data_IF_067483558041
#
_entry.id   IF_067483558041
#
_cell.length_a   1.000
_cell.length_b   1.000
_cell.length_c   1.000
_cell.angle_alpha   90.00
_cell.angle_beta   90.00
_cell.angle_gamma   90.00
#
_symmetry.space_group_name_H-M   'P 1'
#
loop_
_entity.id
_entity.type
_entity.pdbx_description
1 polymer ?
#
# COMPACT_ATOMS: atom_id res chain seq x y z
N UNK A 1 -4.80 2.80 -2.52
CA UNK A 1 -4.59 1.94 -0.76
C UNK A 1 -4.33 3.73 -0.09
N UNK A 2 -3.24 4.26 -0.42
CA UNK A 2 -2.48 4.97 0.87
C UNK A 2 -3.50 6.30 0.39
N UNK A 3 -4.04 6.62 -0.40
CA UNK A 3 -5.26 7.77 -0.71
C UNK A 3 -6.76 7.13 0.07
N UNK A 4 -6.71 6.24 0.01
CA UNK A 4 -8.07 5.86 0.91
C UNK A 4 -7.75 5.81 2.01
N UNK A 5 -6.87 5.79 2.73
CA UNK A 5 -6.24 5.69 4.07
C UNK A 5 -6.08 7.36 4.39
N UNK A 6 -5.96 7.86 3.24
CA UNK A 6 -5.84 9.76 4.00
C UNK A 6 -7.23 10.03 3.85
N UNK A 7 -8.21 9.55 2.71
CA UNK A 7 -9.22 9.82 3.59
C UNK A 7 -10.00 9.41 3.98
N UNK A 8 -10.00 7.97 4.64
CA UNK A 8 -10.41 7.94 5.76
C UNK A 8 -9.93 8.97 6.93
N UNK A 9 -8.82 8.91 7.07
CA UNK A 9 -8.01 9.69 8.04
C UNK A 9 -9.04 11.08 8.38
N UNK A 10 -8.90 11.88 7.22
CA UNK A 10 -9.47 12.99 7.21
C UNK A 10 -10.56 12.77 6.30
N UNK A 11 -11.70 13.12 6.09
CA UNK A 11 -12.57 12.86 4.96
C UNK A 11 -12.86 14.24 4.08
N UNK A 12 -12.21 15.39 4.28
CA UNK A 12 -12.21 16.78 3.71
C UNK A 12 -10.69 16.42 2.96
N UNK A 13 -9.67 15.37 3.11
CA UNK A 13 -8.21 15.54 2.57
C UNK A 13 -8.42 15.93 0.78
N UNK A 14 -9.07 15.30 0.07
CA UNK A 14 -8.93 15.64 -1.17
C UNK A 14 -9.36 17.01 -1.73
N UNK A 15 -10.76 17.71 -0.96
CA UNK A 15 -11.07 18.97 -0.85
C UNK A 15 -9.84 20.14 -0.31
N UNK A 16 -9.68 19.61 0.69
CA UNK A 16 -8.39 20.48 1.14
C UNK A 16 -7.08 20.65 0.21
N UNK A 17 -6.70 18.91 -0.31
CA UNK A 17 -5.50 19.56 -1.83
C UNK A 17 -5.91 20.55 -2.22
N UNK A 18 -7.76 20.12 -3.02
CA UNK A 18 -7.48 21.02 -4.26
C UNK A 18 -7.96 22.47 -3.49
N UNK A 19 -8.21 22.92 -2.53
CA UNK A 19 -8.34 24.26 -2.10
C UNK A 19 -6.92 24.95 -2.17
N UNK A 20 -6.16 24.18 -1.82
CA UNK A 20 -4.87 24.42 -2.19
C UNK A 20 -3.83 24.77 -3.42
N UNK A 21 -3.87 25.93 -4.27
CA UNK A 21 -3.59 25.92 -5.34
C UNK A 21 -1.67 25.86 -5.86
N UNK A 22 -1.51 26.21 -4.49
CA UNK A 22 0.21 25.47 -4.59
C UNK A 22 0.60 24.03 -4.73
N UNK A 23 -0.41 23.16 -4.41
CA UNK A 23 -0.28 21.79 -4.44
C UNK A 23 -0.46 21.22 -5.64
N UNK A 24 0.41 20.48 -6.67
CA UNK A 24 -0.12 19.86 -7.50
C UNK A 24 0.42 18.47 -7.50
N UNK A 25 -0.75 17.81 -7.10
CA UNK A 25 -0.60 16.05 -6.96
C UNK A 25 -0.32 15.42 -7.96
N UNK A 26 0.62 14.34 -7.79
CA UNK A 26 1.09 13.11 -8.30
C UNK A 26 0.66 11.79 -7.70
N UNK A 27 0.34 10.99 -8.65
CA UNK A 27 -0.02 9.52 -7.49
C UNK A 27 0.66 8.40 -8.80
N UNK A 28 1.84 7.82 -8.28
CA UNK A 28 2.12 6.46 -8.73
C UNK A 28 2.57 5.49 -7.32
N UNK A 29 3.03 4.62 -8.20
CA UNK A 29 3.73 3.46 -6.74
C UNK A 29 4.33 4.07 -5.85
N UNK A 30 4.37 3.53 -4.84
CA UNK A 30 5.71 3.97 -3.58
C UNK A 30 6.97 4.07 -3.99
N UNK A 31 7.55 2.92 -5.11
CA UNK A 31 9.01 2.61 -5.13
C UNK A 31 9.34 3.83 -6.47
N UNK A 32 8.04 4.20 -6.94
CA UNK A 32 8.40 5.33 -8.20
C UNK A 32 8.58 6.97 -7.67
N UNK A 33 7.43 7.56 -6.60
CA UNK A 33 7.24 8.33 -5.77
C UNK A 33 8.94 8.28 -5.11
N UNK A 34 9.26 7.23 -4.59
CA UNK A 34 10.59 7.24 -3.64
C UNK A 34 11.74 7.66 -4.75
N UNK A 35 11.93 7.54 -5.64
CA UNK A 35 12.45 7.68 -7.11
C UNK A 35 12.44 9.29 -7.66
N UNK A 36 11.45 9.70 -7.41
CA UNK A 36 10.88 11.00 -8.09
C UNK A 36 11.94 11.76 -6.87
N UNK A 37 10.80 11.69 -5.49
CA UNK A 37 11.67 12.40 -4.46
C UNK A 37 13.26 12.54 -4.28
N UNK A 38 14.35 11.45 -4.63
CA UNK A 38 15.22 11.66 -4.76
C UNK A 38 16.09 12.19 -5.90
N UNK A 39 15.45 12.19 -6.92
CA UNK A 39 15.74 12.99 -7.95
C UNK A 39 15.16 14.86 -7.99
N UNK A 40 14.13 15.03 -7.04
CA UNK A 40 14.32 16.52 -6.54
C UNK A 40 12.82 16.88 -7.08
N UNK A 41 12.30 15.64 -8.12
CA UNK A 41 11.30 16.22 -8.56
C UNK A 41 9.64 16.26 -7.95
N UNK A 42 9.82 15.91 -6.84
CA UNK A 42 8.56 15.91 -5.92
C UNK A 42 9.32 16.58 -4.21
N UNK A 43 8.91 17.25 -3.69
CA UNK A 43 8.71 18.38 -2.81
C UNK A 43 8.00 17.53 -1.41
N UNK A 44 7.41 16.50 -1.59
CA UNK A 44 7.14 15.75 -0.60
C UNK A 44 6.16 14.33 -1.06
N UNK A 45 5.67 13.30 -0.57
CA UNK A 45 4.83 12.10 -0.94
C UNK A 45 4.46 11.33 0.20
N UNK A 46 3.57 10.96 0.09
CA UNK A 46 3.00 9.62 1.03
C UNK A 46 3.64 8.54 0.58
N UNK A 47 4.59 7.91 1.31
CA UNK A 47 5.16 6.49 0.61
C UNK A 47 3.86 5.40 1.30
N UNK A 48 4.34 4.93 0.58
CA UNK A 48 4.23 2.44 1.32
C UNK A 48 5.46 2.07 1.01
N UNK A 49 5.70 1.68 2.40
CA UNK A 49 7.36 0.21 2.81
C UNK A 49 6.88 -0.56 3.57
N UNK A 50 7.92 -1.39 2.86
CA UNK A 50 7.86 -2.83 4.19
C UNK A 50 8.62 -2.78 4.85
N UNK A 51 9.50 -1.81 5.48
CA UNK A 51 10.52 -1.34 6.35
C UNK A 51 10.11 0.29 6.70
N UNK A 52 10.44 0.50 7.83
CA UNK A 52 10.48 2.35 8.11
C UNK A 52 11.91 2.39 7.48
N UNK A 53 11.26 3.74 6.74
CA UNK A 53 12.68 4.17 5.69
C UNK A 53 13.44 5.21 6.64
N UNK A 54 14.55 4.39 6.30
CA UNK A 54 15.93 4.92 7.09
C UNK A 54 16.95 5.54 6.18
N UNK A 55 16.31 6.69 5.68
CA UNK A 55 17.26 7.34 4.49
C UNK A 55 17.96 9.23 5.20
N UNK A 56 19.17 9.09 5.46
CA UNK A 56 19.28 10.32 5.63
C UNK A 56 18.81 11.76 5.28
N UNK A 57 18.80 11.80 3.62
CA UNK A 57 18.44 12.78 2.74
C UNK A 57 16.99 13.09 3.36
N UNK A 58 16.22 12.15 4.25
CA UNK A 58 14.72 12.54 4.30
C UNK A 58 14.55 12.80 5.77
N UNK A 59 13.37 13.57 5.50
CA UNK A 59 12.43 13.91 6.70
C UNK A 59 11.58 13.00 6.67
N UNK A 60 11.09 11.92 7.78
CA UNK A 60 10.23 10.64 7.36
C UNK A 60 9.86 11.02 8.98
N UNK A 61 7.83 11.31 8.37
CA UNK A 61 7.09 10.79 9.86
C UNK A 61 6.05 9.62 9.66
N UNK A 62 6.25 8.38 9.86
CA UNK A 62 5.25 7.48 10.51
C UNK A 62 4.14 7.95 10.38
N UNK A 63 3.19 7.70 9.56
CA UNK A 63 1.61 7.95 9.98
C UNK A 63 0.72 6.69 10.29
N UNK A 64 1.16 5.62 9.51
CA UNK A 64 0.79 4.53 10.29
C UNK A 64 1.37 2.77 9.99
N UNK A 65 1.28 2.07 11.02
CA UNK A 65 1.68 0.84 10.97
C UNK A 65 0.62 -0.26 10.48
N UNK A 66 1.15 -0.89 9.65
CA UNK A 66 -0.59 -1.87 9.40
C UNK A 66 0.62 -3.22 8.83
N UNK A 67 -0.23 -4.21 9.08
CA UNK A 67 0.20 -5.58 8.27
C UNK A 67 -0.44 -5.44 6.57
N UNK A 68 0.35 -6.68 5.63
CA UNK A 68 0.03 -6.83 4.55
C UNK A 68 -1.04 -9.01 5.37
N UNK A 69 -2.09 -8.48 4.21
CA UNK A 69 -3.79 -9.86 4.60
C UNK A 69 -3.34 -10.26 3.03
N UNK A 70 -3.48 -11.55 3.08
CA UNK A 70 -4.52 -12.10 1.88
C UNK A 70 -5.94 -12.08 1.78
N UNK A 71 -6.07 -11.23 0.63
CA UNK A 71 -7.42 -10.91 0.54
C UNK A 71 -7.70 -11.52 -0.75
N UNK A 72 -8.80 -12.05 -0.60
CA UNK A 72 -9.81 -13.09 -1.74
C UNK A 72 -11.41 -12.61 -1.29
N UNK A 73 -12.08 -13.49 -2.36
CA UNK A 73 -12.99 -13.24 -1.87
C UNK A 73 -13.72 -13.81 -1.07
N UNK A 74 -15.40 -13.49 -0.38
CA UNK A 74 -15.80 -14.23 0.90
C UNK A 74 -16.15 -16.07 0.34
N UNK A 75 -16.87 -16.06 -1.12
CA UNK A 75 -16.77 -17.46 -1.24
C UNK A 75 -15.87 -18.55 -1.97
N UNK A 76 -14.18 -18.05 -1.36
CA UNK A 76 -12.95 -18.87 -1.95
C UNK A 76 -13.03 -20.06 -0.89
N UNK A 77 -12.61 -21.02 -1.16
CA UNK A 77 -12.45 -22.37 -0.15
C UNK A 77 -11.68 -21.91 0.89
N UNK A 78 -10.43 -20.98 0.85
CA UNK A 78 -10.05 -20.44 1.72
C UNK A 78 -10.78 -19.76 3.42
N UNK A 79 -11.59 -18.76 2.38
CA UNK A 79 -12.32 -17.83 3.14
C UNK A 79 -12.85 -18.56 4.83
N UNK A 80 -12.72 -19.35 5.28
CA UNK A 80 -13.45 -20.21 6.46
C UNK A 80 -12.32 -20.42 7.38
N UNK A 81 -10.89 -19.49 6.71
CA UNK A 81 -9.76 -20.11 8.15
C UNK A 81 -9.39 -18.34 8.40
N UNK A 82 -8.93 -18.50 9.75
CA UNK A 82 -9.18 -17.22 10.22
C UNK A 82 -7.15 -16.74 10.43
N UNK A 83 -6.09 -17.49 9.76
CA UNK A 83 -5.33 -17.13 9.07
C UNK A 83 -4.80 -17.81 8.79
N UNK A 84 -3.55 -17.07 7.24
CA UNK A 84 -3.35 -18.45 6.38
C UNK A 84 -1.62 -18.01 6.73
N UNK A 85 -1.08 -19.55 6.11
CA UNK A 85 0.51 -19.59 5.82
C UNK A 85 0.80 -19.55 3.90
N UNK A 86 1.78 -19.41 3.63
CA UNK A 86 2.41 -19.04 2.49
C UNK A 86 2.21 -20.07 2.17
N UNK A 87 1.97 -21.47 2.34
CA UNK A 87 2.05 -22.61 2.16
C UNK A 87 0.21 -23.48 2.10
N UNK A 88 -0.58 -22.01 2.77
CA UNK A 88 -1.99 -22.54 2.50
C UNK A 88 -2.26 -21.75 0.93
N UNK A 89 -1.70 -21.03 0.00
CA UNK A 89 -2.00 -19.89 -0.54
C UNK A 89 -0.62 -20.54 -1.74
N UNK A 90 0.36 -21.59 -1.37
CA UNK A 90 1.38 -21.23 -2.33
C UNK A 90 0.96 -21.56 -4.23
N UNK A 91 -0.16 -22.61 -4.28
CA UNK A 91 -0.83 -22.92 -5.58
C UNK A 91 -1.39 -22.13 -6.57
N UNK A 92 -2.11 -21.10 -5.42
CA UNK A 92 -3.22 -20.11 -5.60
C UNK A 92 -2.51 -19.03 -6.85
N UNK A 93 -3.72 -18.58 -7.98
CA UNK A 93 -3.66 -17.32 -8.84
C UNK A 93 -3.53 -16.42 -8.07
N UNK A 94 -2.40 -15.59 -7.40
CA UNK A 94 -2.09 -14.24 -7.53
C UNK A 94 -2.10 -13.26 -8.43
N UNK A 95 -2.75 -12.24 -8.16
CA UNK A 95 -3.24 -11.01 -8.81
C UNK A 95 -2.08 -10.03 -7.68
N UNK A 96 -1.15 -9.28 -8.24
CA UNK A 96 -0.45 -8.65 -7.56
C UNK A 96 -0.23 -7.30 -7.84
N UNK A 97 -0.10 -5.98 -7.38
CA UNK A 97 0.14 -4.76 -7.81
C UNK A 97 1.90 -4.95 -8.51
N UNK A 98 2.13 -4.64 -9.59
CA UNK A 98 3.24 -4.01 -10.15
C UNK A 98 4.47 -3.74 -9.41
N UNK A 99 6.09 -3.58 -10.49
CA UNK A 99 7.43 -3.24 -10.03
C UNK A 99 7.13 -2.07 -8.69
N UNK A 100 6.13 -0.83 -9.29
CA UNK A 100 6.11 0.16 -8.85
C UNK A 100 5.35 0.55 -7.26
N UNK A 101 5.01 -0.76 -6.51
CA UNK A 101 4.60 -1.18 -5.74
C UNK A 101 5.42 -2.14 -4.92
N UNK A 102 5.26 -1.71 -3.60
CA UNK A 102 5.98 -2.67 -2.74
C UNK A 102 5.25 -3.98 -2.87
N UNK A 103 4.46 -4.39 -3.05
CA UNK A 103 3.40 -5.54 -2.71
C UNK A 103 4.14 -6.52 -3.58
N UNK A 104 4.49 -6.38 -4.81
CA UNK A 104 5.56 -7.47 -5.58
C UNK A 104 6.84 -7.71 -4.45
N UNK A 105 7.48 -7.27 -4.06
CA UNK A 105 8.56 -7.42 -3.85
C UNK A 105 8.26 -8.04 -1.98
N UNK A 106 7.12 -7.35 -1.40
CA UNK A 106 6.71 -8.86 -0.25
C UNK A 106 5.84 -10.27 -0.92
N UNK A 107 5.60 -10.32 -1.84
CA UNK A 107 5.60 -11.67 -2.58
C UNK A 107 6.32 -12.49 -2.69
N UNK A 108 7.43 -11.86 -3.29
CA UNK A 108 9.05 -12.28 -3.69
C UNK A 108 10.04 -13.31 -2.80
N UNK A 109 9.56 -11.89 -1.92
CA UNK A 109 9.79 -12.21 -0.08
C UNK A 109 9.75 -13.89 0.35
N UNK A 110 8.00 -14.06 0.24
CA UNK A 110 7.29 -15.00 1.12
C UNK A 110 7.96 -16.54 -0.07
N UNK A 111 7.90 -16.01 -1.65
CA UNK A 111 8.44 -17.40 -2.25
C UNK A 111 10.15 -17.40 -1.87
N UNK A 112 11.29 -16.37 -1.94
CA UNK A 112 12.69 -16.99 -1.17
C UNK A 112 12.11 -17.62 -0.06
N UNK A 113 11.56 -16.93 0.76
CA UNK A 113 11.43 -17.95 2.31
C UNK A 113 11.17 -19.38 2.09
N UNK A 114 10.37 -19.91 1.15
CA UNK A 114 9.55 -21.34 1.05
C UNK A 114 10.21 -21.66 0.09
N UNK A 115 11.19 -21.51 -0.47
CA UNK A 115 12.15 -21.73 -2.09
C UNK A 115 11.22 -21.99 -3.09
N UNK A 116 10.15 -21.30 -3.25
CA UNK A 116 9.30 -21.23 -4.62
C UNK A 116 9.71 -20.06 -5.15
N UNK A 117 9.81 -20.89 -6.75
CA UNK A 117 9.68 -19.70 -7.49
C UNK A 117 8.10 -19.41 -8.82
N UNK A 118 7.48 -18.87 -7.73
CA UNK A 118 5.68 -18.57 -8.15
C UNK A 118 6.52 -17.13 -8.86
N UNK A 119 5.23 -17.08 -10.31
CA UNK A 119 5.50 -15.75 -10.82
C UNK A 119 4.01 -15.40 -10.40
N UNK A 120 3.63 -13.96 -10.07
CA UNK A 120 2.13 -13.56 -10.58
C UNK A 120 1.13 -13.94 -11.31
N UNK A 121 -0.01 -14.49 -11.27
CA UNK A 121 -0.54 -14.64 -12.73
C UNK A 121 -1.28 -13.31 -13.38
N UNK A 122 -1.23 -12.45 -12.30
CA UNK A 122 -1.48 -11.32 -13.14
C UNK A 122 -1.02 -10.05 -12.21
N UNK A 123 -0.28 -9.19 -12.70
CA UNK A 123 0.37 -7.82 -12.43
C UNK A 123 -0.34 -6.56 -12.76
N UNK A 124 -0.89 -5.48 -11.95
CA UNK A 124 -1.07 -4.36 -12.79
C UNK A 124 -1.00 -2.97 -11.76
N UNK A 125 -0.86 -1.57 -11.96
CA UNK A 125 -0.82 -0.50 -11.23
C UNK A 125 -1.96 -0.03 -10.96
N UNK A 126 -3.49 -0.73 -11.44
CA UNK A 126 -4.61 -0.20 -11.41
C UNK A 126 -4.87 -0.93 -10.50
N UNK A 127 -5.36 -0.71 -9.18
CA UNK A 127 -5.73 -1.56 -7.70
C UNK A 127 -7.50 -1.34 -7.72
N UNK A 128 -8.09 -0.63 -8.42
CA UNK A 128 -9.33 -1.04 -8.83
C UNK A 128 -9.47 -2.18 -9.73
N UNK A 129 -9.01 -2.58 -10.46
CA UNK A 129 -9.06 -3.56 -11.83
C UNK A 129 -8.40 -4.83 -10.82
N UNK A 130 -7.62 -4.28 -9.84
CA UNK A 130 -7.03 -5.66 -9.13
C UNK A 130 -8.58 -6.50 -8.24
N UNK A 131 -8.80 -5.61 -7.85
CA UNK A 131 -10.27 -5.78 -6.60
C UNK A 131 -11.53 -6.30 -7.59
N UNK A 132 -11.60 -5.84 -8.94
CA UNK A 132 -12.32 -5.97 -9.78
C UNK A 132 -12.32 -7.51 -10.24
N UNK A 133 -11.08 -8.15 -10.16
CA UNK A 133 -10.94 -8.96 -10.30
C UNK A 133 -10.57 -10.55 -9.47
N UNK A 134 -10.62 -9.95 -8.23
CA UNK A 134 -10.36 -10.71 -7.14
C UNK A 134 -12.21 -10.70 -7.13
N UNK A 135 -13.39 -9.89 -6.79
CA UNK A 135 -14.40 -10.14 -6.80
C UNK A 135 -15.16 -10.99 -8.48
N UNK A 136 -14.38 -11.07 -9.37
CA UNK A 136 -14.92 -12.36 -10.06
C UNK A 136 -13.85 -13.56 -9.45
N UNK A 137 -13.70 -13.60 -8.58
CA UNK A 137 -12.49 -15.20 -8.10
C UNK A 137 -11.65 -15.20 -9.34
N UNK A 138 -10.93 -14.55 -9.48
CA UNK A 138 -9.67 -14.71 -10.75
C UNK A 138 -8.61 -15.59 -10.46
N UNK A 139 -8.28 -15.00 -8.66
CA UNK A 139 -7.29 -15.06 -7.98
C UNK A 139 -7.11 -14.68 -6.88
N UNK A 140 -6.36 -14.61 -6.00
CA UNK A 140 -6.62 -13.56 -4.58
C UNK A 140 -5.14 -12.73 -4.51
N UNK A 141 -4.89 -11.77 -3.46
CA UNK A 141 -4.03 -10.81 -3.37
C UNK A 141 -3.20 -10.53 -2.20
N UNK A 142 -2.12 -10.12 -1.63
CA UNK A 142 -1.47 -9.64 -0.72
C UNK A 142 -1.61 -8.20 -0.80
N UNK A 143 -2.38 -7.53 0.32
CA UNK A 143 -2.43 -6.19 0.18
C UNK A 143 -2.62 -5.81 1.99
N UNK A 144 -2.50 -4.31 2.13
CA UNK A 144 -1.77 -4.12 3.76
C UNK A 144 -3.88 -3.45 3.61
N UNK A 145 -4.77 -4.17 4.89
CA UNK A 145 -5.94 -3.86 4.78
C UNK A 145 -6.53 -2.57 4.60
N UNK A 146 -5.58 -1.52 4.61
CA UNK A 146 -5.96 -0.05 4.13
C UNK A 146 -6.43 0.20 2.65
N UNK A 147 -6.45 -1.51 1.89
CA UNK A 147 -6.73 -1.84 0.37
C UNK A 147 -8.22 -1.61 0.44
N UNK A 148 -9.14 -2.43 1.50
CA UNK A 148 -10.41 -2.51 1.84
C UNK A 148 -11.28 -1.63 2.05
N UNK A 149 -11.94 -1.16 1.40
CA UNK A 149 -13.13 0.01 2.18
C UNK A 149 -14.47 -0.38 2.54
N UNK A 150 -15.16 0.50 3.34
CA UNK A 150 -16.52 0.17 3.19
C UNK A 150 -17.07 -0.02 2.31
N UNK A 151 -18.08 -1.14 2.17
CA UNK A 151 -19.03 -1.30 0.93
C UNK A 151 -18.14 -2.50 -0.09
N UNK A 152 -17.23 -2.95 0.44
CA UNK A 152 -16.33 -4.03 -0.55
C UNK A 152 -16.65 -5.60 0.37
N UNK A 153 -18.32 -5.93 0.50
CA UNK A 153 -18.10 -6.85 1.42
C UNK A 153 -18.20 -8.36 0.76
N UNK A 154 -18.02 -8.57 -0.14
CA UNK A 154 -18.00 -9.50 -1.40
C UNK A 154 -15.89 -9.57 -0.98
N UNK A 155 -15.12 -8.71 -0.46
CA UNK A 155 -13.51 -9.54 -0.26
C UNK A 155 -13.62 -9.34 1.40
N UNK A 156 -12.65 -10.21 1.71
CA UNK A 156 -12.03 -10.25 2.89
C UNK A 156 -10.53 -10.59 3.28
N UNK A 157 -10.20 -9.95 4.21
CA UNK A 157 -9.16 -9.98 4.59
C UNK A 157 -8.28 -11.17 5.57
N UNK A 158 -7.89 -12.12 5.10
CA UNK A 158 -7.33 -12.92 6.09
C UNK A 158 -6.09 -12.50 6.42
N UNK A 159 -5.73 -12.51 7.82
CA UNK A 159 -4.08 -12.33 8.02
C UNK A 159 -3.41 -13.33 7.92
N UNK A 160 -1.85 -13.20 7.95
CA UNK A 160 -0.87 -13.50 7.88
C UNK A 160 -0.44 -14.63 9.11
N UNK A 161 0.23 -15.70 8.98
CA UNK A 161 0.36 -16.21 10.08
C UNK A 161 1.74 -15.53 10.87
N UNK A 162 1.69 -15.26 12.06
CA UNK A 162 2.77 -14.35 12.72
C UNK A 162 4.03 -14.73 12.57
N UNK A 163 4.41 -15.66 12.21
CA UNK A 163 6.25 -16.35 11.76
C UNK A 163 6.29 -15.72 10.34
N UNK A 164 4.94 -15.07 9.85
CA UNK A 164 5.56 -14.71 7.96
C UNK A 164 4.52 -13.77 7.86
N UNK A 165 4.03 -12.89 9.22
CA UNK A 165 3.76 -11.00 9.14
C UNK A 165 4.62 -10.35 8.24
N UNK A 166 4.14 -9.69 7.38
CA UNK A 166 5.01 -8.50 6.60
C UNK A 166 4.33 -7.04 6.94
N UNK A 167 5.19 -6.48 7.95
CA UNK A 167 4.57 -4.85 7.93
C UNK A 167 4.34 -3.52 6.37
N UNK A 168 3.48 -3.30 6.46
CA UNK A 168 3.45 -1.83 5.51
C UNK A 168 3.15 -0.74 6.90
N UNK A 169 4.14 0.00 6.00
CA UNK A 169 4.56 1.21 6.93
C UNK A 169 3.82 2.14 5.82
N UNK A 170 2.85 3.27 6.33
CA UNK A 170 2.69 4.51 5.56
C UNK A 170 2.89 5.41 6.54
N UNK A 171 4.32 6.67 5.43
CA UNK A 171 5.25 7.42 5.71
C UNK A 171 4.45 8.81 4.84
N UNK A 172 4.87 10.24 5.39
CA UNK A 172 5.14 11.13 5.27
C UNK A 172 6.53 11.31 4.80
N UNK A 173 7.09 11.48 3.69
CA UNK A 173 8.55 11.72 3.47
C UNK A 173 9.00 13.07 2.80
N UNK A 174 9.73 13.92 3.07
CA UNK A 174 9.85 15.15 2.68
C UNK A 174 11.23 15.46 2.32
N UNK A 175 12.42 16.49 1.48
CA UNK A 175 13.61 16.12 1.89
C UNK A 175 14.13 17.05 2.90
N UNK A 176 14.98 16.60 3.38
CA UNK A 176 15.34 17.47 4.94
C UNK A 176 15.37 19.28 4.69
N UNK A 177 15.79 19.77 3.44
CA UNK A 177 15.89 21.03 2.72
C UNK A 177 14.92 21.42 1.84
N UNK A 178 13.30 20.72 2.48
CA UNK A 178 12.49 21.15 1.89
C UNK A 178 12.01 22.34 1.70
N UNK A 179 11.56 23.63 0.94
CA UNK A 179 10.96 24.27 0.72
C UNK A 179 9.24 24.81 0.53
N UNK A 180 8.96 23.66 1.59
CA UNK A 180 7.26 23.65 1.50
C UNK A 180 7.08 24.74 1.75
N UNK A 181 5.51 25.57 1.60
CA UNK A 181 4.79 26.78 1.72
C UNK A 181 4.37 26.62 2.73
N UNK A 182 4.33 27.39 3.53
CA UNK A 182 3.52 27.42 5.28
C UNK A 182 2.08 26.48 5.24
N UNK A 183 1.38 27.07 4.17
CA UNK A 183 0.08 26.49 3.84
C UNK A 183 0.38 24.85 3.91
N UNK A 184 1.21 24.34 3.21
CA UNK A 184 1.59 22.93 3.03
C UNK A 184 1.75 22.35 4.09
N UNK A 185 2.62 22.96 4.92
CA UNK A 185 3.22 22.11 5.96
C UNK A 185 2.22 22.22 7.19
N UNK A 186 1.41 23.45 7.04
CA UNK A 186 0.06 23.30 7.91
C UNK A 186 -0.53 22.41 7.76
N UNK A 187 -0.71 21.95 6.05
CA UNK A 187 -1.87 21.00 6.12
C UNK A 187 -1.26 19.39 5.94
N UNK A 188 0.08 19.34 5.97
CA UNK A 188 0.56 17.98 6.94
C UNK A 188 0.18 18.13 8.20
N UNK A 189 0.71 19.00 9.02
CA UNK A 189 0.53 18.71 10.15
C UNK A 189 -0.79 18.42 10.95
N UNK A 190 -1.86 19.04 10.28
CA UNK A 190 -3.47 18.55 10.11
C UNK A 190 -3.45 16.77 10.13
N UNK A 191 -2.83 16.35 9.54
CA UNK A 191 -3.34 15.04 8.95
C UNK A 191 -2.36 14.53 9.69
N UNK A 192 -1.27 14.70 10.58
CA UNK A 192 -0.75 14.07 11.44
C UNK A 192 -1.03 14.15 12.98
N UNK A 193 -1.78 14.94 13.13
CA UNK A 193 -2.44 14.69 14.67
C UNK A 193 -3.99 14.72 14.63
#
# INVERSE_FOLDING_TARGET
>A
IIIDYLVRKQPAFISNVAALQSIHPVQEGSVELLEMLSKGELDASFLGSLEPIKDHRFQVREMAKRDLFYILHHNHPLASKKVLQFSDVIDEDFIIPDEHFVHLKAFEQLNERYHHEATPFFQTDDIQLLKQLLRKQVGISLLADLALTDGEEELIAIPMAENERISFYVSLVEPKESNLKPEVIQFFEKLLN
#
